data_IF_256284055336
#
_entry.id   IF_256284055336
#
_cell.length_a   1.000
_cell.length_b   1.000
_cell.length_c   1.000
_cell.angle_alpha   90.00
_cell.angle_beta   90.00
_cell.angle_gamma   90.00
#
_symmetry.space_group_name_H-M   'P 1'
#
loop_
_entity.id
_entity.type
_entity.pdbx_description
1 polymer ?
#
# COMPACT_ATOMS: atom_id res chain seq x y z
N UNK A 1 -5.46 -29.19 18.76
CA UNK A 1 -4.46 -29.15 17.22
C UNK A 1 -4.81 -29.10 15.98
N UNK A 2 -4.59 -27.25 15.26
CA UNK A 2 -5.62 -26.98 14.22
C UNK A 2 -4.88 -28.13 13.06
N UNK A 3 -6.12 -28.70 12.15
CA UNK A 3 -5.83 -29.11 11.22
C UNK A 3 -4.34 -28.41 10.02
N UNK A 4 -3.75 -29.16 10.01
CA UNK A 4 -2.43 -28.41 8.82
C UNK A 4 -3.52 -27.36 7.67
N UNK A 5 -4.85 -28.26 7.42
CA UNK A 5 -5.15 -27.79 5.96
C UNK A 5 -5.70 -26.20 6.79
N UNK A 6 -6.20 -25.61 7.88
CA UNK A 6 -6.80 -24.38 8.30
C UNK A 6 -5.38 -23.36 8.42
N UNK A 7 -4.00 -23.78 8.43
CA UNK A 7 -2.78 -23.37 8.10
C UNK A 7 -2.68 -22.93 6.85
N UNK A 8 -2.67 -23.60 5.99
CA UNK A 8 -2.47 -24.07 4.70
C UNK A 8 -3.66 -22.82 3.81
N UNK A 9 -4.96 -23.17 4.41
CA UNK A 9 -5.79 -21.83 3.88
C UNK A 9 -5.50 -20.82 4.23
N UNK A 10 -5.23 -20.08 5.51
CA UNK A 10 -4.81 -19.21 5.79
C UNK A 10 -3.44 -18.34 5.39
N UNK A 11 -2.45 -19.16 4.80
CA UNK A 11 -1.30 -18.85 4.05
C UNK A 11 -1.93 -18.52 2.60
N UNK A 12 -2.87 -19.42 1.66
CA UNK A 12 -2.79 -19.50 0.47
C UNK A 12 -3.77 -17.87 0.37
N UNK A 13 -4.72 -17.73 1.23
CA UNK A 13 -5.07 -16.36 1.49
C UNK A 13 -4.26 -14.98 1.31
N UNK A 14 -3.29 -15.00 2.18
CA UNK A 14 -2.51 -14.03 2.89
C UNK A 14 -1.69 -13.81 1.31
N UNK A 15 -1.05 -15.22 0.49
CA UNK A 15 -0.46 -14.97 -0.50
C UNK A 15 -1.44 -14.05 -1.64
N UNK A 16 -2.25 -14.94 -1.83
CA UNK A 16 -3.41 -14.45 -2.89
C UNK A 16 -4.12 -12.65 -2.47
N UNK A 17 -4.60 -12.74 -1.43
CA UNK A 17 -4.35 -11.89 -1.04
C UNK A 17 -3.47 -10.54 -1.14
N UNK A 18 -2.44 -10.64 -1.19
CA UNK A 18 -1.22 -9.65 -1.36
C UNK A 18 -1.59 -9.58 -2.51
N UNK A 19 -1.40 -10.54 -3.60
CA UNK A 19 -1.35 -10.41 -4.63
C UNK A 19 -2.21 -9.52 -5.49
N UNK A 20 -3.87 -9.91 -4.85
CA UNK A 20 -4.96 -8.98 -5.53
C UNK A 20 -4.39 -7.44 -4.83
N UNK A 21 -4.38 -7.32 -3.99
CA UNK A 21 -3.86 -5.89 -2.70
C UNK A 21 -2.75 -4.98 -4.27
N UNK A 22 -1.97 -5.46 -4.29
CA UNK A 22 -0.58 -4.56 -5.32
C UNK A 22 -1.61 -4.93 -6.53
N UNK A 23 -2.72 -5.77 -7.46
CA UNK A 23 -3.03 -5.41 -8.94
C UNK A 23 -4.10 -4.89 -8.77
N UNK A 24 -5.20 -4.24 -7.58
CA UNK A 24 -6.33 -3.83 -7.60
C UNK A 24 -5.78 -2.36 -7.70
N UNK A 25 -6.52 -1.60 -9.01
CA UNK A 25 -6.20 0.08 -8.74
C UNK A 25 -7.18 0.86 -7.80
N UNK A 26 -8.32 0.59 -8.06
CA UNK A 26 -9.33 1.41 -6.64
C UNK A 26 -8.84 0.72 -5.18
N UNK A 27 -8.41 2.18 -4.50
CA UNK A 27 -8.68 1.87 -3.31
C UNK A 27 -9.06 1.13 -2.30
N UNK A 28 -10.12 1.61 -2.63
CA UNK A 28 -11.40 0.86 -1.98
C UNK A 28 -11.36 -0.56 -1.85
N UNK A 29 -11.69 -1.37 -2.78
CA UNK A 29 -11.41 -2.63 -3.08
C UNK A 29 -10.35 -3.45 -2.09
N UNK A 30 -9.33 -2.54 -2.78
CA UNK A 30 -7.80 -2.91 -2.43
C UNK A 30 -7.81 -3.06 -0.21
N UNK A 31 -8.32 -2.16 0.30
CA UNK A 31 -8.62 -1.98 1.57
C UNK A 31 -9.97 -3.23 1.96
N UNK A 32 -10.36 -3.62 1.10
CA UNK A 32 -11.88 -4.46 1.41
C UNK A 32 -10.78 -5.94 0.73
N UNK A 33 -10.04 -6.02 0.18
CA UNK A 33 -8.80 -7.48 0.31
C UNK A 33 -8.62 -7.26 1.44
N UNK A 34 -7.70 -6.24 1.90
CA UNK A 34 -7.06 -5.98 3.73
C UNK A 34 -7.81 -6.76 4.30
N UNK A 35 -9.15 -5.83 4.66
CA UNK A 35 -9.55 -6.71 5.64
C UNK A 35 -9.87 -8.36 5.86
N UNK A 36 -10.21 -8.44 4.51
CA UNK A 36 -10.50 -10.23 4.50
C UNK A 36 -9.66 -10.85 4.63
N UNK A 37 -8.59 -10.90 4.26
CA UNK A 37 -7.14 -10.91 4.42
C UNK A 37 -6.67 -11.50 6.39
N UNK A 38 -6.91 -9.65 6.65
CA UNK A 38 -6.72 -9.82 8.22
C UNK A 38 -7.62 -10.50 9.28
N UNK A 39 -8.73 -10.47 8.28
CA UNK A 39 -9.83 -11.57 9.26
C UNK A 39 -9.04 -12.95 9.83
N UNK A 40 -9.20 -13.32 8.10
CA UNK A 40 -8.94 -14.73 8.05
C UNK A 40 -7.05 -15.21 8.39
N UNK A 41 -6.03 -14.39 8.13
CA UNK A 41 -4.64 -14.02 9.06
C UNK A 41 -5.28 -14.61 10.89
N UNK A 42 -6.07 -13.43 11.50
CA UNK A 42 -6.15 -13.53 12.64
C UNK A 42 -7.10 -15.13 13.19
N UNK A 43 -8.17 -15.67 12.29
CA UNK A 43 -8.61 -16.60 12.46
C UNK A 43 -7.82 -18.09 12.23
N UNK A 44 -6.23 -17.78 11.49
CA UNK A 44 -5.70 -19.02 11.82
C UNK A 44 -4.63 -19.24 12.35
N UNK A 45 -3.42 -18.21 12.86
CA UNK A 45 -2.22 -18.36 13.50
C UNK A 45 -2.82 -17.58 14.97
N UNK A 46 -2.12 -18.41 15.51
CA UNK A 46 -2.24 -18.26 16.98
C UNK A 46 -1.05 -17.46 17.70
N UNK A 47 0.31 -17.46 16.61
CA UNK A 47 0.91 -16.57 17.51
C UNK A 47 1.02 -15.44 16.90
N UNK A 48 1.07 -14.23 17.88
CA UNK A 48 0.35 -12.88 18.01
C UNK A 48 1.53 -12.20 17.35
N UNK A 49 2.87 -12.60 17.95
CA UNK A 49 4.24 -11.75 16.76
C UNK A 49 4.06 -11.69 15.37
N UNK A 50 3.95 -13.28 14.99
CA UNK A 50 4.25 -13.54 13.53
C UNK A 50 2.77 -13.04 12.93
N UNK A 51 1.33 -12.96 13.88
CA UNK A 51 0.14 -12.10 12.95
C UNK A 51 0.84 -10.68 13.08
N UNK A 52 1.18 -10.39 13.79
CA UNK A 52 1.80 -8.38 13.90
C UNK A 52 2.69 -8.64 12.82
N UNK A 53 3.62 -9.36 12.55
CA UNK A 53 4.63 -9.04 11.41
C UNK A 53 4.01 -9.06 10.18
N UNK A 54 3.01 -10.12 10.04
CA UNK A 54 2.87 -10.46 8.83
C UNK A 54 1.27 -9.35 8.76
N UNK A 55 0.56 -8.66 9.85
CA UNK A 55 -0.02 -7.61 9.47
C UNK A 55 0.07 -6.22 8.45
N UNK A 56 1.50 -5.95 9.54
CA UNK A 56 2.45 -4.84 9.01
C UNK A 56 2.72 -5.17 7.68
N UNK A 57 3.87 -5.99 7.24
CA UNK A 57 4.40 -5.95 5.94
C UNK A 57 2.97 -6.23 4.97
N UNK A 58 1.66 -6.43 5.21
CA UNK A 58 1.01 -6.54 3.99
C UNK A 58 0.03 -5.17 4.24
N UNK A 59 -0.04 -4.97 5.25
CA UNK A 59 -0.61 -3.15 5.08
C UNK A 59 0.34 -2.51 4.21
N UNK A 60 1.44 -2.72 4.36
CA UNK A 60 2.25 -1.78 3.54
C UNK A 60 2.64 -1.95 2.12
N UNK A 61 2.43 -3.42 1.73
CA UNK A 61 2.66 -4.08 0.75
C UNK A 61 2.07 -3.26 -1.10
N UNK A 62 0.91 -2.18 -0.72
CA UNK A 62 0.94 -1.86 -1.48
C UNK A 62 1.68 -0.58 -2.26
N UNK A 63 2.15 -0.02 -1.56
CA UNK A 63 2.90 1.11 -1.84
C UNK A 63 4.68 0.63 -1.65
N UNK A 64 4.96 -0.82 -0.99
CA UNK A 64 6.11 -0.85 -1.72
C UNK A 64 6.20 -1.69 -2.64
N UNK A 65 5.36 -1.74 -3.47
CA UNK A 65 5.09 -2.67 -5.13
C UNK A 65 4.27 -1.80 -5.47
N UNK A 66 4.62 -1.57 -6.53
CA UNK A 66 3.67 -0.20 -7.73
C UNK A 66 4.20 -1.12 -8.53
N UNK A 67 2.89 -1.41 -9.57
CA UNK A 67 3.30 -2.38 -10.84
C UNK A 67 3.04 -1.13 -11.56
N UNK A 68 3.86 -1.20 -13.07
CA UNK A 68 4.22 -0.72 -14.28
C UNK A 68 2.88 -0.60 -14.72
N UNK A 69 2.04 0.55 -14.87
CA UNK A 69 0.84 0.79 -15.76
C UNK A 69 1.23 1.77 -17.29
N UNK A 70 0.17 1.30 -17.91
CA UNK A 70 0.04 1.27 -19.48
C UNK A 70 -0.11 2.49 -19.40
N UNK A 71 -0.54 3.68 -18.66
CA UNK A 71 -1.03 5.12 -18.98
C UNK A 71 0.55 6.00 -17.89
N UNK A 72 1.28 6.63 -18.69
CA UNK A 72 2.87 7.12 -18.26
C UNK A 72 2.45 7.97 -16.97
N UNK A 73 1.41 9.16 -16.91
CA UNK A 73 1.07 10.01 -16.08
C UNK A 73 0.45 9.28 -14.49
N UNK A 74 -0.15 8.29 -14.80
CA UNK A 74 -0.76 7.72 -13.92
C UNK A 74 -0.51 6.92 -13.20
N UNK A 75 1.09 6.11 -14.17
CA UNK A 75 1.71 5.42 -13.28
C UNK A 75 2.88 6.03 -12.49
N UNK A 76 3.62 7.17 -13.02
CA UNK A 76 4.40 8.30 -12.58
C UNK A 76 3.98 8.41 -10.97
N UNK A 77 2.16 8.88 -11.23
CA UNK A 77 1.38 9.62 -9.92
C UNK A 77 1.67 8.86 -9.09
N UNK A 78 1.27 7.52 -9.31
CA UNK A 78 0.98 5.96 -8.37
C UNK A 78 2.35 5.86 -7.71
N UNK A 79 3.16 5.75 -8.12
CA UNK A 79 4.80 5.20 -8.28
C UNK A 79 5.52 6.59 -7.21
N UNK A 80 5.19 7.86 -7.63
CA UNK A 80 5.96 9.24 -6.51
C UNK A 80 4.83 9.31 -5.47
N UNK A 81 3.48 8.82 -5.68
CA UNK A 81 3.09 8.87 -4.45
C UNK A 81 3.28 8.16 -2.89
N UNK A 82 3.19 6.65 -3.24
CA UNK A 82 3.73 5.41 -2.80
C UNK A 82 4.93 5.47 -2.29
N UNK A 83 6.30 6.08 -3.53
CA UNK A 83 7.22 6.82 -2.31
C UNK A 83 7.28 7.35 -1.68
N UNK A 84 6.30 8.85 -1.43
CA UNK A 84 6.32 9.40 -0.63
C UNK A 84 5.29 9.11 0.57
N UNK A 85 4.28 8.29 0.58
CA UNK A 85 3.53 8.14 1.69
C UNK A 85 4.53 7.04 2.46
N UNK A 86 5.35 6.04 2.08
CA UNK A 86 6.42 5.75 2.69
C UNK A 86 7.56 6.39 3.47
N UNK A 87 7.27 7.34 3.11
CA UNK A 87 8.40 8.54 3.85
C UNK A 87 7.67 9.50 4.77
N UNK A 88 5.94 9.41 4.82
CA UNK A 88 5.20 9.80 5.60
C UNK A 88 5.33 9.16 7.23
N UNK A 89 5.94 9.88 8.11
CA UNK A 89 6.19 9.77 9.49
C UNK A 89 4.85 9.34 10.03
N UNK A 90 3.96 10.05 9.56
CA UNK A 90 2.14 9.66 10.15
C UNK A 90 1.95 8.52 9.36
N UNK A 91 2.04 8.46 8.07
CA UNK A 91 1.38 7.07 7.75
C UNK A 91 2.32 5.57 8.30
N UNK A 92 3.23 5.62 8.28
CA UNK A 92 4.21 4.87 9.01
C UNK A 92 3.90 4.64 10.59
N UNK A 93 3.89 5.43 11.21
CA UNK A 93 3.14 5.42 12.20
C UNK A 93 1.80 4.86 12.70
N UNK A 94 1.18 5.57 11.83
CA UNK A 94 -0.46 4.70 11.91
C UNK A 94 -0.32 2.98 11.56
N UNK A 95 0.25 3.15 10.19
CA UNK A 95 0.23 1.58 10.51
C UNK A 95 1.12 0.93 10.71
N UNK A 96 2.13 0.71 11.30
CA UNK A 96 3.07 0.03 11.99
C UNK A 96 2.55 0.05 14.00
N UNK A 97 1.90 1.10 13.95
CA UNK A 97 1.42 1.20 15.74
C UNK A 97 -0.40 0.03 15.22
N UNK A 98 -0.87 0.85 14.36
CA UNK A 98 -2.43 0.33 14.19
C UNK A 98 -1.95 -1.12 13.84
N UNK A 99 -1.20 -1.83 13.01
CA UNK A 99 -1.28 -3.06 12.60
C UNK A 99 -0.78 -3.89 13.69
N UNK A 100 0.37 -3.57 14.19
CA UNK A 100 0.91 -4.06 15.69
C UNK A 100 -0.15 -4.34 16.56
N UNK A 101 -0.98 -3.30 17.33
CA UNK A 101 -1.65 -3.58 17.92
C UNK A 101 -2.85 -4.78 17.26
N UNK A 102 -3.45 -4.23 15.77
CA UNK A 102 -4.16 -5.25 15.56
C UNK A 102 -3.95 -6.59 15.63
N UNK A 103 -2.83 -7.10 14.86
CA UNK A 103 -1.90 -7.93 14.95
C UNK A 103 -1.81 -8.92 16.26
N UNK A 104 -1.36 -8.13 17.11
CA UNK A 104 -1.30 -8.88 18.53
C UNK A 104 -2.72 -9.05 19.15
N UNK A 105 -3.97 -7.71 18.98
CA UNK A 105 -5.19 -8.38 19.40
C UNK A 105 -5.75 -9.91 19.04
N UNK A 106 -5.32 -9.93 17.42
CA UNK A 106 -6.32 -10.86 16.48
C UNK A 106 -6.43 -12.14 17.08
N UNK A 107 -5.67 -12.91 17.76
CA UNK A 107 -5.09 -14.30 18.21
C UNK A 107 -5.91 -14.18 19.58
N UNK A 108 -5.60 -13.37 20.69
CA UNK A 108 -6.12 -13.08 21.98
C UNK A 108 -7.50 -13.37 21.69
N UNK A 109 -8.22 -12.34 21.10
CA UNK A 109 -10.20 -12.25 20.85
C UNK A 109 -10.22 -13.47 20.07
N UNK A 110 -9.61 -14.47 19.86
CA UNK A 110 -10.08 -15.28 17.99
C UNK A 110 -11.64 -15.85 18.56
N UNK A 111 -11.98 -15.99 19.55
CA UNK A 111 -13.42 -16.75 20.40
C UNK A 111 -14.17 -15.89 19.39
N UNK A 112 -13.93 -14.62 19.65
CA UNK A 112 -15.00 -13.11 19.27
C UNK A 112 -14.58 -12.92 17.92
N UNK A 113 -15.41 -13.87 17.23
CA UNK A 113 -15.11 -13.19 15.77
C UNK A 113 -15.91 -11.56 15.13
N UNK A 114 -16.83 -11.54 15.52
CA UNK A 114 -17.51 -10.18 15.28
C UNK A 114 -16.39 -8.87 15.97
N UNK A 115 -16.01 -9.16 17.30
CA UNK A 115 -14.89 -8.40 17.69
C UNK A 115 -13.61 -8.07 16.73
N UNK A 116 -13.30 -9.55 16.38
CA UNK A 116 -12.15 -9.62 15.34
C UNK A 116 -12.43 -8.80 13.97
N UNK A 117 -13.80 -8.81 13.40
CA UNK A 117 -14.04 -8.44 12.52
C UNK A 117 -13.95 -6.65 12.04
N UNK A 118 -14.98 -6.27 13.51
CA UNK A 118 -15.10 -4.72 14.25
C UNK A 118 -14.15 -4.03 13.79
N UNK A 119 -12.67 -4.72 14.56
CA UNK A 119 -11.39 -3.92 15.10
C UNK A 119 -10.83 -4.18 13.68
N UNK A 120 -10.52 -5.05 13.08
CA UNK A 120 -9.70 -5.04 11.81
C UNK A 120 -10.60 -3.76 10.65
N UNK A 121 -11.94 -3.86 10.19
CA UNK A 121 -12.87 -2.98 9.71
C UNK A 121 -11.78 -1.49 10.14
N UNK A 122 -12.57 -1.30 11.56
CA UNK A 122 -12.30 -0.34 12.11
C UNK A 122 -10.43 0.42 11.55
N UNK A 123 -9.65 -0.16 11.80
CA UNK A 123 -8.36 0.29 11.99
C UNK A 123 -8.13 -0.11 10.19
N UNK A 124 -8.56 -0.66 9.29
CA UNK A 124 -8.06 -0.85 8.41
C UNK A 124 -8.52 0.70 7.22
N UNK A 125 -9.82 0.88 7.66
CA UNK A 125 -10.64 1.90 7.45
C UNK A 125 -9.46 3.79 7.69
N UNK A 126 -9.36 3.80 9.41
CA UNK A 126 -8.63 4.84 9.61
C UNK A 126 -7.19 5.32 8.73
N UNK A 127 -6.44 3.73 7.95
CA UNK A 127 -5.56 3.82 7.06
C UNK A 127 -6.22 4.55 5.78
N UNK A 128 -7.07 3.78 5.22
CA UNK A 128 -7.78 4.25 4.59
C UNK A 128 -8.23 5.85 4.04
N UNK A 129 -8.56 6.26 5.42
CA UNK A 129 -9.58 7.91 5.23
C UNK A 129 -7.58 8.37 5.08
N UNK A 130 -6.60 8.23 5.58
CA UNK A 130 -5.67 8.94 6.00
C UNK A 130 -4.59 9.04 4.82
N UNK A 131 -4.85 7.52 3.87
CA UNK A 131 -4.35 7.37 2.29
C UNK A 131 -5.12 8.58 1.08
N UNK A 132 -5.99 8.46 1.39
CA UNK A 132 -7.04 8.80 0.96
C UNK A 132 -7.24 10.64 0.82
N UNK A 133 -6.85 11.00 1.98
CA UNK A 133 -6.50 12.31 2.34
C UNK A 133 -5.09 12.73 1.55
N UNK A 134 -4.15 11.84 2.34
CA UNK A 134 -2.78 12.33 1.59
C UNK A 134 -2.88 12.35 -0.46
N UNK A 135 -3.70 11.37 -0.90
CA UNK A 135 -3.52 11.34 -2.47
C UNK A 135 -4.51 12.65 -2.61
N UNK A 136 -5.90 12.95 -2.05
CA UNK A 136 -6.27 14.10 -2.77
C UNK A 136 -5.20 15.34 -2.42
N UNK A 137 -4.09 15.15 -1.34
CA UNK A 137 -3.70 16.38 -1.23
C UNK A 137 -2.48 16.47 -2.33
N UNK A 138 -2.31 15.44 -2.54
CA UNK A 138 -0.75 15.36 -3.72
C UNK A 138 -1.32 15.57 -5.16
N UNK A 139 -2.78 15.34 -5.14
CA UNK A 139 -3.33 15.36 -7.28
C UNK A 139 -3.89 17.15 -6.74
N UNK A 140 -4.65 17.65 -5.64
CA UNK A 140 -4.15 18.71 -5.85
C UNK A 140 -3.30 19.66 -6.14
N UNK A 141 -2.24 19.57 -5.20
CA UNK A 141 -0.61 20.08 -5.18
C UNK A 141 0.05 19.94 -7.02
N UNK A 142 -0.43 18.93 -7.47
CA UNK A 142 0.61 18.29 -8.87
C UNK A 142 -0.87 19.27 -9.81
N UNK A 143 -1.64 18.87 -10.11
CA UNK A 143 -2.72 20.37 -10.56
C UNK A 143 -2.31 21.49 -10.76
N UNK A 144 -2.56 21.88 -9.36
CA UNK A 144 -1.81 23.79 -9.62
C UNK A 144 -0.49 23.73 -10.18
N UNK A 145 0.59 22.71 -9.78
CA UNK A 145 1.47 22.88 -10.39
C UNK A 145 1.88 22.64 -12.06
N UNK A 146 0.85 21.88 -12.14
CA UNK A 146 0.33 21.44 -14.07
C UNK A 146 0.47 22.68 -14.84
N UNK A 147 -1.33 23.67 -14.04
CA UNK A 147 -0.97 25.07 -14.09
C UNK A 147 -0.30 26.32 -14.26
N UNK A 148 0.72 26.06 -13.38
CA UNK A 148 1.95 27.20 -13.63
C UNK A 148 2.74 26.54 -14.62
N UNK A 149 3.36 25.43 -15.02
CA UNK A 149 4.61 24.44 -15.73
C UNK A 149 4.10 23.98 -16.94
N UNK A 150 3.05 23.87 -17.12
CA UNK A 150 2.60 23.11 -18.39
C UNK A 150 3.52 21.70 -18.67
N UNK A 151 4.52 21.66 -17.66
CA UNK A 151 4.93 20.15 -17.87
C UNK A 151 4.85 19.02 -16.90
N UNK A 152 3.93 18.29 -17.24
CA UNK A 152 3.98 17.15 -16.10
C UNK A 152 4.99 16.27 -15.13
N UNK A 153 5.76 16.56 -15.53
CA UNK A 153 6.87 15.71 -15.21
C UNK A 153 8.37 16.65 -14.36
N UNK A 154 7.92 17.83 -14.63
CA UNK A 154 8.29 18.77 -13.67
C UNK A 154 7.73 18.96 -13.09
N UNK A 155 6.09 19.40 -12.61
CA UNK A 155 4.89 19.27 -11.95
C UNK A 155 5.00 17.95 -10.85
N UNK A 156 5.12 17.05 -11.15
CA UNK A 156 5.63 15.88 -10.53
C UNK A 156 6.43 16.14 -9.33
N UNK A 157 7.68 16.11 -10.25
CA UNK A 157 9.32 16.54 -9.13
C UNK A 157 8.88 17.36 -7.79
N UNK A 158 8.57 18.71 -8.61
CA UNK A 158 8.26 19.75 -7.98
C UNK A 158 7.24 19.67 -6.31
N UNK A 159 6.05 18.44 -6.98
CA UNK A 159 5.10 17.97 -5.95
C UNK A 159 5.77 16.98 -5.27
N UNK A 160 6.67 15.94 -5.40
CA UNK A 160 7.53 15.55 -4.37
C UNK A 160 8.27 15.99 -3.73
N UNK A 161 9.22 17.25 -4.18
CA UNK A 161 9.87 18.10 -3.24
C UNK A 161 9.46 18.78 -2.23
N UNK A 162 8.38 19.30 -2.32
CA UNK A 162 7.58 20.13 -1.24
C UNK A 162 6.93 19.14 -0.42
N UNK A 163 6.78 18.23 -0.75
CA UNK A 163 6.31 17.32 -0.24
C UNK A 163 7.16 16.27 1.10
N UNK A 164 8.14 15.94 0.75
CA UNK A 164 9.63 15.37 1.36
C UNK A 164 10.63 16.37 1.53
N UNK A 165 10.86 17.27 2.62
CA UNK A 165 12.04 17.63 3.33
C UNK A 165 12.88 16.72 3.47
N UNK A 166 13.84 16.56 2.69
CA UNK A 166 15.06 16.27 2.88
C UNK A 166 15.16 14.83 2.55
N UNK A 167 15.00 14.90 0.90
CA UNK A 167 15.15 13.24 0.19
C UNK A 167 16.95 13.36 -0.25
N UNK A 168 17.51 12.14 -0.08
CA UNK A 168 18.03 12.00 -0.42
C UNK A 168 18.54 11.54 -1.79
N UNK A 169 17.22 11.46 -2.15
CA UNK A 169 17.12 10.46 -3.72
C UNK A 169 16.12 12.38 -4.49
N UNK A 170 16.78 12.79 -5.62
CA UNK A 170 16.22 13.71 -6.35
C UNK A 170 14.88 13.48 -6.68
N UNK A 171 14.01 13.58 -6.86
CA UNK A 171 12.58 13.89 -7.56
C UNK A 171 12.22 13.36 -9.09
N UNK A 172 13.86 13.71 -9.55
CA UNK A 172 13.89 13.99 -10.90
C UNK A 172 14.77 11.93 -10.99
N UNK A 173 15.59 12.25 -10.44
CA UNK A 173 16.28 10.69 -10.95
C UNK A 173 14.96 9.85 -10.26
N UNK A 174 14.44 9.73 -9.65
CA UNK A 174 13.21 9.37 -9.41
C UNK A 174 11.88 8.57 -9.98
N UNK A 175 11.75 9.61 -11.09
CA UNK A 175 10.92 9.42 -12.41
C UNK A 175 11.25 8.84 -13.19
N UNK A 176 12.79 9.50 -13.51
CA UNK A 176 13.39 8.77 -15.00
C UNK A 176 13.52 7.45 -14.86
N UNK A 177 14.21 7.11 -13.14
CA UNK A 177 14.34 5.64 -13.33
C UNK A 177 13.20 4.72 -13.21
N UNK A 178 11.95 5.24 -13.20
CA UNK A 178 10.91 4.46 -13.70
C UNK A 178 10.47 4.53 -14.75
N UNK A 179 10.75 5.66 -15.87
CA UNK A 179 10.27 5.64 -17.34
C UNK A 179 11.66 4.42 -18.30
N UNK A 180 12.72 4.58 -17.31
CA UNK A 180 13.71 3.89 -17.70
C UNK A 180 13.44 2.32 -17.62
N UNK A 181 12.85 1.46 -16.30
CA UNK A 181 12.35 1.03 -16.14
C UNK A 181 10.91 0.17 -16.98
N UNK A 182 10.28 1.05 -17.49
CA UNK A 182 8.96 0.93 -17.82
C UNK A 182 9.50 0.83 -19.52
N UNK A 183 10.63 1.52 -20.06
CA UNK A 183 10.66 1.49 -21.59
C UNK A 183 11.59 -0.06 -22.26
N UNK A 184 12.10 -0.35 -20.72
CA UNK A 184 12.76 -2.16 -20.74
C UNK A 184 11.69 -3.06 -20.94
N UNK A 185 10.46 -2.74 -19.99
CA UNK A 185 9.30 -4.00 -19.83
C UNK A 185 8.32 -4.09 -20.95
N UNK A 186 8.27 -2.50 -21.85
CA UNK A 186 8.10 -2.64 -23.44
C UNK A 186 8.35 -2.94 -23.94
N UNK A 187 9.74 -2.80 -24.10
CA UNK A 187 10.61 -3.24 -25.17
C UNK A 187 10.85 -4.87 -25.15
N UNK A 188 10.45 -5.29 -24.59
CA UNK A 188 11.49 -6.80 -24.57
C UNK A 188 9.80 -7.73 -24.52
N UNK A 189 8.42 -6.88 -24.37
CA UNK A 189 6.75 -7.42 -24.83
C UNK A 189 6.91 -7.18 -26.29
N UNK A 190 8.08 -6.61 -26.89
CA UNK A 190 8.14 -6.24 -28.41
C UNK A 190 8.67 -7.24 -29.23
N UNK A 191 9.95 -8.03 -28.25
CA UNK A 191 10.85 -8.76 -28.67
C UNK A 191 10.30 -10.38 -28.51
N UNK A 192 9.31 -10.84 -28.42
CA UNK A 192 9.17 -11.99 -27.60
C UNK A 192 7.37 -12.35 -28.42
#
# INVERSE_FOLDING_TARGET
>A
MRSVLAVVVGLTAYIVGTYFVTKVKRLEFAKLIQCLVLIALGLTFNNPLLVAGLTDLFLLTRFLYVPIRKDTLDDLKEFVFAKLILKSKTYLMLVLTGGTFLGLSLPAIKNYPTSISVITFVTVWLIYLVEKSNWNSFTQKFNKRIERSGDPLQALKDTYESMVLFSPVDGGELIRNRLEMRKNKFNDSKNT
#
